data_IF_760028322869
#
_entry.id   IF_760028322869
#
_cell.length_a   1.000
_cell.length_b   1.000
_cell.length_c   1.000
_cell.angle_alpha   90.00
_cell.angle_beta   90.00
_cell.angle_gamma   90.00
#
_symmetry.space_group_name_H-M   'P 1'
#
loop_
_entity.id
_entity.type
_entity.pdbx_description
1 polymer ?
#
# COMPACT_ATOMS: atom_id res chain seq x y z
N UNK A 1 26.92 -39.85 20.63
CA UNK A 1 26.79 -38.62 19.64
C UNK A 1 27.87 -37.62 20.76
N UNK A 2 28.44 -37.16 20.18
CA UNK A 2 29.60 -36.41 20.85
C UNK A 2 28.82 -35.36 21.61
N UNK A 3 29.27 -35.10 22.87
CA UNK A 3 28.85 -33.81 23.54
C UNK A 3 29.04 -32.17 22.84
N UNK A 4 30.45 -32.06 22.09
CA UNK A 4 30.62 -30.81 21.21
C UNK A 4 29.90 -30.54 20.01
N UNK A 5 29.51 -32.52 19.78
CA UNK A 5 28.95 -32.08 18.38
C UNK A 5 27.51 -31.46 18.77
N UNK A 6 26.79 -31.50 20.14
CA UNK A 6 25.68 -32.07 20.43
C UNK A 6 25.32 -29.95 20.57
N UNK A 7 26.23 -29.33 20.66
CA UNK A 7 26.33 -28.14 21.28
C UNK A 7 26.28 -27.34 19.67
N UNK A 8 27.41 -27.93 18.78
CA UNK A 8 27.06 -27.23 17.80
C UNK A 8 26.03 -27.08 16.72
N UNK A 9 25.29 -28.52 17.01
CA UNK A 9 24.19 -28.77 16.24
C UNK A 9 23.22 -27.43 16.91
N UNK A 10 22.92 -27.63 18.14
CA UNK A 10 22.33 -26.05 18.82
C UNK A 10 22.47 -24.65 18.55
N UNK A 11 24.00 -24.32 18.72
CA UNK A 11 23.93 -22.94 17.49
C UNK A 11 23.44 -22.93 16.70
N UNK A 12 23.86 -23.91 15.46
CA UNK A 12 23.60 -23.47 14.42
C UNK A 12 22.33 -23.75 14.10
N UNK A 13 21.15 -24.45 14.78
CA UNK A 13 19.21 -24.10 14.92
C UNK A 13 19.32 -23.00 15.30
N UNK A 14 20.46 -22.51 16.46
CA UNK A 14 19.44 -20.99 16.70
C UNK A 14 19.79 -19.67 15.69
N UNK A 15 21.10 -19.82 15.01
CA UNK A 15 21.44 -19.41 14.10
C UNK A 15 20.36 -19.48 12.33
N UNK A 16 19.89 -20.44 12.63
CA UNK A 16 19.12 -20.87 11.08
C UNK A 16 17.59 -20.08 11.88
N UNK A 17 17.26 -20.13 12.64
CA UNK A 17 16.03 -19.50 12.94
C UNK A 17 16.09 -18.12 13.42
N UNK A 18 17.16 -17.73 13.68
CA UNK A 18 17.38 -15.96 13.43
C UNK A 18 17.41 -15.42 11.98
N UNK A 19 17.66 -16.02 10.88
CA UNK A 19 18.02 -15.80 9.92
C UNK A 19 16.44 -15.79 9.29
N UNK A 20 15.43 -16.84 9.50
CA UNK A 20 13.81 -17.05 8.62
C UNK A 20 12.99 -16.23 9.76
N UNK A 21 13.75 -15.68 10.88
CA UNK A 21 12.13 -14.64 11.42
C UNK A 21 12.81 -13.24 11.28
N UNK A 22 14.02 -13.14 10.69
CA UNK A 22 14.62 -11.52 9.96
C UNK A 22 14.03 -11.53 8.31
N UNK A 23 14.33 -12.50 8.04
CA UNK A 23 13.52 -12.44 6.53
C UNK A 23 12.46 -13.00 6.13
N UNK A 24 11.69 -13.34 6.94
CA UNK A 24 9.78 -13.20 7.18
C UNK A 24 9.63 -11.81 7.78
N UNK A 25 10.16 -11.60 8.67
CA UNK A 25 10.32 -10.15 8.99
C UNK A 25 9.94 -9.00 7.78
N UNK A 26 11.29 -8.66 7.13
CA UNK A 26 11.91 -7.92 6.24
C UNK A 26 10.85 -8.37 4.67
N UNK A 27 10.66 -9.56 4.50
CA UNK A 27 9.73 -9.72 3.52
C UNK A 27 8.27 -9.40 4.08
N UNK A 28 7.45 -9.03 4.93
CA UNK A 28 6.80 -8.21 5.41
C UNK A 28 6.09 -7.16 5.19
N UNK A 29 7.62 -6.01 5.91
CA UNK A 29 8.04 -4.60 6.08
C UNK A 29 8.17 -4.53 4.72
N UNK A 30 8.68 -5.31 3.54
CA UNK A 30 8.95 -4.41 2.01
C UNK A 30 7.46 -4.96 1.19
N UNK A 31 6.71 -5.18 2.08
CA UNK A 31 4.89 -5.21 1.74
C UNK A 31 4.49 -3.45 1.66
N UNK A 32 4.99 -2.66 2.94
CA UNK A 32 4.63 -1.62 2.84
C UNK A 32 5.53 -0.57 2.68
N UNK A 33 4.85 -0.40 1.02
CA UNK A 33 5.78 0.75 0.53
C UNK A 33 4.49 1.76 -0.49
N UNK A 34 5.17 3.09 0.55
CA UNK A 34 4.92 4.32 -0.14
C UNK A 34 3.41 5.13 0.18
N UNK A 35 3.34 6.22 0.58
CA UNK A 35 2.42 6.97 0.53
C UNK A 35 1.87 7.39 -0.86
N UNK A 36 1.89 6.47 -1.98
CA UNK A 36 1.54 6.89 -3.39
C UNK A 36 0.53 5.91 -3.71
N UNK A 37 0.64 4.65 -3.02
CA UNK A 37 -0.17 3.55 -3.08
C UNK A 37 -0.29 2.30 -2.11
N UNK A 38 -2.11 2.31 -1.96
CA UNK A 38 -2.48 1.60 -0.69
C UNK A 38 -2.45 0.18 -1.64
N UNK A 39 -1.51 -0.83 -1.15
CA UNK A 39 -1.39 -1.70 -2.34
C UNK A 39 -1.93 -3.14 -0.84
N UNK A 40 -3.07 -3.61 -0.65
CA UNK A 40 -4.01 -4.48 0.24
C UNK A 40 -3.47 -6.01 -0.36
N UNK A 41 -2.35 -6.14 0.14
CA UNK A 41 -2.10 -7.89 0.56
C UNK A 41 -3.04 -8.72 0.84
N UNK A 42 -3.68 -9.71 0.15
CA UNK A 42 -4.59 -10.87 0.85
C UNK A 42 -3.87 -11.81 0.14
N UNK A 43 -3.63 -12.75 0.52
CA UNK A 43 -2.86 -14.31 0.91
C UNK A 43 -3.27 -15.19 -0.57
N UNK A 44 -4.59 -14.24 -1.35
CA UNK A 44 -4.86 -15.28 -2.46
C UNK A 44 -4.65 -14.23 -3.74
N UNK A 45 -4.27 -12.88 -3.71
CA UNK A 45 -4.45 -11.96 -4.58
C UNK A 45 -3.99 -10.69 -4.59
N UNK A 46 -3.20 -9.74 -5.28
CA UNK A 46 -3.03 -8.48 -4.85
C UNK A 46 -3.78 -7.61 -5.41
N UNK A 47 -4.57 -6.64 -4.76
CA UNK A 47 -5.27 -5.67 -4.83
C UNK A 47 -4.54 -4.23 -5.34
N UNK A 48 -4.10 -3.80 -6.03
CA UNK A 48 -3.38 -2.37 -6.54
C UNK A 48 -4.58 -1.33 -6.67
N UNK A 49 -5.14 -0.18 -5.83
CA UNK A 49 -5.81 0.85 -5.86
C UNK A 49 -4.41 2.07 -6.06
N UNK A 50 -4.54 2.75 -7.43
CA UNK A 50 -3.60 3.81 -7.49
C UNK A 50 -4.69 4.80 -7.54
N UNK A 51 -4.16 6.03 -7.01
CA UNK A 51 -5.12 7.49 -6.97
C UNK A 51 -4.30 8.79 -7.83
N UNK A 52 -4.79 9.15 -8.44
CA UNK A 52 -4.27 10.09 -9.56
C UNK A 52 -5.34 11.94 -9.31
N UNK A 53 -4.71 12.71 -8.47
CA UNK A 53 -5.26 13.75 -7.86
C UNK A 53 -5.57 14.91 -8.99
N UNK A 54 -5.20 14.26 -10.01
CA UNK A 54 -4.90 15.53 -11.24
C UNK A 54 -4.53 16.70 -11.14
N UNK A 55 -4.34 17.40 -12.00
CA UNK A 55 -3.35 19.16 -11.92
C UNK A 55 -3.71 19.72 -10.84
N UNK A 56 -3.22 20.60 -9.75
CA UNK A 56 -3.66 21.34 -9.07
C UNK A 56 -4.54 22.94 -9.92
N UNK A 57 -5.79 22.80 -8.99
CA UNK A 57 -6.32 24.56 -9.26
C UNK A 57 -5.75 25.61 -8.98
N UNK A 58 -4.77 26.49 -9.38
CA UNK A 58 -4.64 27.87 -9.08
C UNK A 58 -5.31 28.51 -9.77
N UNK A 59 -6.23 29.41 -8.82
CA UNK A 59 -7.02 30.61 -9.46
C UNK A 59 -6.60 31.73 -8.64
N UNK A 60 -6.50 32.56 -9.77
CA UNK A 60 -6.28 34.09 -9.19
C UNK A 60 -7.46 34.89 -9.85
N UNK A 61 -7.71 36.25 -8.47
CA UNK A 61 -9.04 36.93 -9.08
C UNK A 61 -10.45 36.55 -9.30
N UNK A 62 -10.98 35.43 -8.52
CA UNK A 62 -11.85 34.79 -8.11
C UNK A 62 -13.04 35.60 -7.94
N UNK A 63 -14.68 35.66 -8.81
CA UNK A 63 -15.63 36.79 -8.42
C UNK A 63 -16.41 35.83 -8.43
N UNK A 64 -17.85 36.44 -8.15
CA UNK A 64 -19.20 35.64 -8.26
C UNK A 64 -19.37 36.14 -9.51
N UNK A 65 -20.09 34.56 -10.03
CA UNK A 65 -20.45 34.50 -11.59
C UNK A 65 -21.52 33.28 -11.47
N UNK A 66 -21.77 32.85 -12.39
CA UNK A 66 -22.65 31.65 -12.86
C UNK A 66 -22.64 30.49 -13.20
N UNK A 67 -21.02 30.54 -13.61
CA UNK A 67 -20.21 29.67 -14.45
C UNK A 67 -19.02 28.69 -13.36
N UNK A 68 -18.83 27.96 -13.27
CA UNK A 68 -17.92 27.17 -12.54
C UNK A 68 -16.67 27.25 -12.70
N UNK A 69 -15.74 27.81 -11.65
CA UNK A 69 -14.36 28.56 -11.86
C UNK A 69 -13.29 27.66 -12.19
N UNK A 70 -13.34 26.18 -11.77
CA UNK A 70 -12.75 25.41 -12.36
C UNK A 70 -13.33 23.01 -12.21
N UNK A 71 -12.73 22.53 -13.09
CA UNK A 71 -12.82 21.25 -12.92
C UNK A 71 -12.11 20.39 -12.39
N UNK A 72 -11.99 19.61 -11.83
CA UNK A 72 -10.73 18.83 -11.19
C UNK A 72 -10.81 17.34 -11.61
N UNK A 73 -10.51 16.51 -12.66
CA UNK A 73 -10.57 15.29 -12.79
C UNK A 73 -9.50 14.54 -11.79
N UNK A 74 -10.41 13.60 -11.13
CA UNK A 74 -9.67 12.62 -9.97
C UNK A 74 -10.21 11.06 -10.91
N UNK A 75 -8.93 10.76 -10.78
CA UNK A 75 -9.00 9.30 -11.27
C UNK A 75 -8.34 8.27 -10.71
N UNK A 76 -9.37 7.20 -10.02
CA UNK A 76 -9.08 6.04 -9.37
C UNK A 76 -8.57 4.75 -10.41
N UNK A 77 -8.19 4.04 -10.22
CA UNK A 77 -7.52 2.69 -10.84
C UNK A 77 -7.26 1.62 -9.55
N UNK A 78 -8.40 0.82 -10.39
CA UNK A 78 -7.86 -0.90 -9.16
C UNK A 78 -7.57 -2.01 -10.20
N UNK A 79 -6.46 -2.14 -9.72
CA UNK A 79 -5.81 -3.54 -10.55
C UNK A 79 -5.94 -4.70 -9.95
N UNK A 80 -6.89 -5.72 -10.26
CA UNK A 80 -6.55 -6.75 -9.97
C UNK A 80 -5.83 -7.90 -10.58
N UNK A 81 -4.55 -8.61 -9.90
CA UNK A 81 -4.17 -9.58 -10.45
C UNK A 81 -4.76 -11.16 -10.50
N UNK A 82 -5.82 -11.44 -10.32
CA UNK A 82 -6.25 -12.47 -10.48
C UNK A 82 -7.96 -12.47 -11.09
N UNK A 83 -8.46 -13.50 -11.26
CA UNK A 83 -9.66 -13.55 -12.11
C UNK A 83 -10.69 -13.66 -10.91
N UNK A 84 -10.83 -13.93 -9.42
CA UNK A 84 -11.80 -13.79 -8.54
C UNK A 84 -12.09 -12.55 -8.69
N UNK A 85 -13.21 -11.92 -8.20
CA UNK A 85 -13.95 -11.03 -8.04
C UNK A 85 -13.03 -10.54 -6.60
N UNK A 86 -12.48 -9.11 -6.36
CA UNK A 86 -11.89 -8.55 -5.49
C UNK A 86 -13.05 -6.73 -5.17
N UNK A 87 -13.98 -7.00 -4.04
CA UNK A 87 -14.55 -5.67 -4.08
C UNK A 87 -13.78 -5.03 -3.14
N UNK A 88 -13.85 -3.59 -3.51
CA UNK A 88 -13.14 -2.33 -2.83
C UNK A 88 -14.70 -1.57 -3.00
N UNK A 89 -14.63 -0.49 -1.77
CA UNK A 89 -14.84 0.85 -1.25
C UNK A 89 -14.01 2.14 -1.29
N UNK A 90 -14.63 2.78 -2.01
CA UNK A 90 -14.44 4.14 -1.91
C UNK A 90 -14.84 5.16 -1.42
N UNK A 91 -14.63 5.93 -0.62
CA UNK A 91 -14.60 7.02 0.14
C UNK A 91 -14.32 8.15 -0.16
N UNK A 92 -14.83 9.65 -0.65
CA UNK A 92 -14.70 10.82 -0.78
C UNK A 92 -15.29 11.60 -0.01
N UNK A 93 -14.55 12.38 0.72
CA UNK A 93 -15.03 13.71 1.91
C UNK A 93 -14.95 14.97 1.50
N UNK A 94 -15.71 15.47 1.29
CA UNK A 94 -16.28 16.88 0.98
C UNK A 94 -15.89 17.99 2.35
N UNK A 95 -14.93 18.35 2.24
CA UNK A 95 -14.93 19.42 3.73
C UNK A 95 -15.49 21.36 2.69
N UNK A 96 -16.38 21.66 2.91
CA UNK A 96 -16.54 23.11 1.83
C UNK A 96 -15.97 24.07 3.67
N UNK A 97 -14.74 24.88 2.75
CA UNK A 97 -15.32 26.12 3.62
C UNK A 97 -16.03 27.30 3.49
N UNK A 98 -16.99 27.58 4.43
CA UNK A 98 -18.14 28.55 4.50
C UNK A 98 -17.12 29.95 4.36
#
# INVERSE_FOLDING_TARGET
>A
MDKQLKKIYLYMGIFVAIIFIGATYAFFTAGMSSENSTTVRADAGTMKITYDGGANIDLAGIYPKDDVWATKTITVTGNNTTDAEMYYKLTLVVDSNT
#
